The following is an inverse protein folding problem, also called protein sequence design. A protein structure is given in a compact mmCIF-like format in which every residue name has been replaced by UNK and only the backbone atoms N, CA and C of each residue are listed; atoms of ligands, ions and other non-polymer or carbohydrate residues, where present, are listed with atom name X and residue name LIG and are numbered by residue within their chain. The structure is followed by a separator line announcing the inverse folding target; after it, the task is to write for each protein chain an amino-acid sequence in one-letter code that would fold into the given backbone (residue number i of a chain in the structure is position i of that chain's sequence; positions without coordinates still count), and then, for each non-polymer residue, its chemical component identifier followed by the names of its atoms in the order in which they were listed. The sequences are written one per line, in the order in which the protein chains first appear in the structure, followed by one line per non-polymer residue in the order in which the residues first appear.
data_IF_687907464735
#
_entry.id   IF_687907464735
#
_cell.length_a   1.000
_cell.length_b   1.000
_cell.length_c   1.000
_cell.angle_alpha   90.00
_cell.angle_beta   90.00
_cell.angle_gamma   90.00
#
_symmetry.space_group_name_H-M   'P 1'
#
loop_
_entity.id
_entity.type
_entity.pdbx_description
1 polymer ?
#
# COMPACT_ATOMS: atom_id res chain seq x y z
N UNK A 1 39.09 32.27 22.44
CA UNK A 1 37.90 31.68 21.47
C UNK A 1 38.59 30.49 21.30
N UNK A 2 37.11 29.72 21.76
CA UNK A 2 37.38 28.20 21.67
C UNK A 2 36.15 27.92 20.69
N UNK A 3 36.77 26.94 19.44
CA UNK A 3 36.18 26.29 18.07
C UNK A 3 35.25 24.98 18.51
N UNK A 4 35.23 25.22 19.63
CA UNK A 4 34.32 23.90 19.93
C UNK A 4 32.86 23.95 19.73
N UNK A 5 31.83 24.81 20.21
CA UNK A 5 30.59 24.86 20.43
C UNK A 5 29.81 24.83 19.34
N UNK A 6 30.00 25.05 18.10
CA UNK A 6 29.28 25.06 17.21
C UNK A 6 29.12 23.93 16.06
N UNK A 7 30.02 22.71 16.53
CA UNK A 7 30.05 21.32 15.76
C UNK A 7 29.15 20.52 16.80
N UNK A 8 28.81 20.81 18.25
CA UNK A 8 28.49 20.11 18.89
C UNK A 8 26.51 20.42 18.22
N UNK A 9 26.54 21.76 18.29
CA UNK A 9 25.12 21.93 17.99
C UNK A 9 24.53 21.64 16.48
N UNK A 10 25.17 21.22 15.83
CA UNK A 10 24.70 20.67 14.35
C UNK A 10 24.36 19.15 14.46
N UNK A 11 25.07 18.01 15.36
CA UNK A 11 25.61 17.06 15.37
C UNK A 11 23.73 16.69 16.16
N UNK A 12 23.43 17.24 17.29
CA UNK A 12 21.92 17.60 17.59
C UNK A 12 21.00 17.09 16.70
N UNK A 13 20.85 18.36 15.82
CA UNK A 13 20.18 18.71 14.53
C UNK A 13 19.42 17.51 13.81
N UNK A 14 20.78 16.98 13.58
CA UNK A 14 20.88 16.10 12.37
C UNK A 14 20.32 14.92 12.93
N UNK A 15 21.02 14.18 14.05
CA UNK A 15 20.12 13.40 14.88
C UNK A 15 19.12 12.59 14.85
N UNK A 16 17.59 13.18 14.89
CA UNK A 16 16.23 13.40 15.17
C UNK A 16 15.93 13.33 13.33
N UNK A 17 16.51 13.69 12.70
CA UNK A 17 16.16 14.09 11.31
C UNK A 17 16.44 12.29 10.71
N UNK A 18 17.69 11.96 10.52
CA UNK A 18 18.06 10.50 10.74
C UNK A 18 17.70 9.79 10.95
N UNK A 19 17.13 9.78 12.16
CA UNK A 19 15.92 8.39 13.09
C UNK A 19 15.06 8.41 12.26
N UNK A 20 14.35 9.39 12.11
CA UNK A 20 13.05 9.72 11.42
C UNK A 20 12.99 9.07 10.25
N UNK A 21 14.09 9.52 9.17
CA UNK A 21 14.17 8.79 7.51
C UNK A 21 14.62 7.43 7.91
N UNK A 22 14.98 6.59 8.80
CA UNK A 22 15.65 5.62 8.47
C UNK A 22 14.11 4.58 9.34
N UNK A 23 13.21 5.39 10.06
CA UNK A 23 11.83 4.67 10.39
C UNK A 23 10.73 4.32 9.08
N UNK A 24 11.17 5.82 8.54
CA UNK A 24 10.41 5.72 7.31
C UNK A 24 10.70 4.71 6.33
N UNK A 25 12.28 4.64 5.86
CA UNK A 25 12.20 3.83 5.07
C UNK A 25 12.27 2.32 5.58
N UNK A 26 12.61 1.91 6.97
CA UNK A 26 12.28 0.85 7.58
C UNK A 26 10.23 0.16 7.27
N UNK A 27 9.61 1.16 7.61
CA UNK A 27 8.12 1.14 7.36
C UNK A 27 8.32 0.54 5.52
N UNK A 28 8.55 1.47 4.65
CA UNK A 28 8.57 1.56 3.72
C UNK A 28 9.03 0.26 2.52
N UNK A 29 10.15 -0.06 2.98
CA UNK A 29 10.76 -1.80 2.65
C UNK A 29 10.36 -3.13 3.31
N UNK A 30 9.14 -3.02 4.48
CA UNK A 30 8.73 -3.79 5.11
C UNK A 30 7.60 -4.16 4.14
N UNK A 31 6.66 -3.11 3.85
CA UNK A 31 5.23 -2.60 3.30
C UNK A 31 5.66 -2.97 1.70
N UNK A 32 6.81 -2.87 1.11
CA UNK A 32 7.17 -3.46 -0.02
C UNK A 32 7.23 -4.25 -0.67
N UNK A 33 8.11 -5.18 0.54
CA UNK A 33 8.67 -6.61 0.54
C UNK A 33 8.12 -7.85 1.32
N UNK A 34 6.95 -6.93 2.15
CA UNK A 34 6.84 -8.16 2.95
C UNK A 34 6.08 -9.22 2.42
N UNK A 35 6.21 -10.66 3.05
CA UNK A 35 5.93 -12.11 2.76
C UNK A 35 4.57 -11.78 1.87
N UNK A 36 3.54 -11.13 2.94
CA UNK A 36 2.26 -10.94 2.37
C UNK A 36 2.00 -10.25 1.09
N UNK A 37 2.91 -9.19 0.83
CA UNK A 37 3.03 -8.40 -0.13
C UNK A 37 3.33 -9.05 -1.38
N UNK A 38 4.12 -10.18 -1.04
CA UNK A 38 5.19 -10.53 -2.48
C UNK A 38 4.25 -11.66 -2.61
N UNK A 39 3.44 -12.11 -1.90
CA UNK A 39 2.48 -13.24 -1.97
C UNK A 39 1.16 -12.74 -2.70
N UNK A 40 0.83 -11.52 -2.68
CA UNK A 40 -0.45 -10.67 -3.28
C UNK A 40 0.35 -10.85 -5.28
N UNK A 41 0.79 -10.02 -4.93
CA UNK A 41 1.87 -9.66 -6.50
C UNK A 41 1.83 -11.07 -6.91
N UNK A 42 2.44 -11.78 -6.86
CA UNK A 42 2.51 -13.48 -7.32
C UNK A 42 1.15 -14.03 -7.46
N UNK A 43 0.54 -14.12 -6.78
CA UNK A 43 -0.78 -14.71 -6.61
C UNK A 43 -1.73 -13.97 -7.49
N UNK A 44 -1.40 -12.43 -7.66
CA UNK A 44 -2.56 -11.64 -8.71
C UNK A 44 -1.97 -12.32 -10.22
N UNK A 45 -0.21 -12.21 -10.37
CA UNK A 45 0.05 -12.65 -11.55
C UNK A 45 -0.42 -14.25 -11.98
N UNK A 46 -0.58 -14.86 -11.55
CA UNK A 46 -1.02 -16.12 -11.20
C UNK A 46 -2.30 -16.25 -11.99
N UNK A 47 -3.65 -15.71 -10.97
CA UNK A 47 -5.11 -15.58 -11.27
C UNK A 47 -4.85 -15.16 -12.65
N UNK A 48 -4.09 -13.68 -12.97
CA UNK A 48 -4.24 -12.91 -14.36
C UNK A 48 -3.85 -13.93 -15.43
N UNK A 49 -2.60 -14.87 -14.97
CA UNK A 49 -2.54 -15.85 -16.49
C UNK A 49 -3.53 -16.87 -16.41
N UNK A 50 -4.26 -16.81 -15.43
CA UNK A 50 -5.42 -18.30 -15.50
C UNK A 50 -6.48 -17.64 -16.51
N UNK A 51 -6.83 -16.50 -15.93
CA UNK A 51 -8.22 -15.69 -16.47
C UNK A 51 -7.09 -15.06 -17.76
N UNK A 52 -6.61 -15.36 -18.36
CA UNK A 52 -6.00 -14.74 -19.57
C UNK A 52 -5.83 -13.11 -19.49
N UNK A 53 -6.03 -12.31 -18.68
CA UNK A 53 -6.12 -10.71 -18.51
C UNK A 53 -4.83 -10.02 -18.79
N UNK A 54 -4.64 -9.18 -19.30
CA UNK A 54 -5.33 -9.24 -20.39
C UNK A 54 -5.16 -9.93 -21.35
N UNK A 55 -6.63 -10.06 -22.24
CA UNK A 55 -6.03 -11.72 -22.93
C UNK A 55 -5.57 -11.17 -24.50
N UNK A 56 -4.68 -10.05 -24.67
CA UNK A 56 -4.25 -9.81 -25.76
C UNK A 56 -2.24 -10.33 -25.47
N UNK A 57 -2.38 -10.60 -24.28
CA UNK A 57 -0.88 -11.17 -23.65
C UNK A 57 -0.60 -12.77 -23.51
N UNK A 58 0.43 -13.07 -24.88
CA UNK A 58 0.91 -14.41 -25.10
C UNK A 58 0.72 -15.33 -23.69
N UNK A 59 0.73 -16.81 -23.92
CA UNK A 59 0.77 -17.69 -22.47
C UNK A 59 1.78 -17.71 -22.32
N UNK A 60 2.92 -17.60 -23.11
CA UNK A 60 4.28 -18.20 -22.70
C UNK A 60 4.90 -16.97 -21.92
N UNK A 61 4.63 -15.81 -22.21
CA UNK A 61 5.73 -14.22 -22.03
C UNK A 61 4.51 -14.14 -20.19
N UNK A 62 3.06 -14.54 -20.67
CA UNK A 62 1.92 -13.81 -20.15
C UNK A 62 2.07 -13.68 -18.21
N UNK A 63 2.77 -14.76 -17.50
CA UNK A 63 3.43 -14.74 -16.41
C UNK A 63 4.36 -13.44 -15.72
N UNK A 64 5.51 -13.45 -16.77
CA UNK A 64 6.13 -12.62 -16.02
C UNK A 64 5.93 -11.15 -16.82
N UNK A 65 5.16 -10.90 -17.50
CA UNK A 65 4.86 -9.20 -17.50
C UNK A 65 3.69 -9.06 -16.75
N UNK A 66 2.68 -10.06 -16.41
CA UNK A 66 2.04 -10.01 -15.12
C UNK A 66 2.58 -9.31 -14.00
N UNK A 67 3.25 -10.36 -13.64
CA UNK A 67 4.49 -10.40 -12.41
C UNK A 67 5.11 -8.48 -12.37
N UNK A 68 5.86 -8.81 -13.32
CA UNK A 68 6.44 -6.99 -13.62
C UNK A 68 5.35 -6.14 -13.34
N UNK A 69 4.17 -5.82 -13.88
CA UNK A 69 3.04 -5.31 -13.83
C UNK A 69 2.87 -5.09 -12.27
N UNK A 70 2.19 -6.46 -12.07
CA UNK A 70 1.47 -6.07 -10.37
C UNK A 70 2.72 -5.56 -9.37
N UNK A 71 4.22 -6.29 -9.64
CA UNK A 71 4.89 -5.70 -8.68
C UNK A 71 5.26 -4.31 -9.21
N UNK A 72 5.15 -3.26 -10.21
CA UNK A 72 5.04 -1.73 -10.21
C UNK A 72 4.16 -1.29 -9.86
N UNK A 73 2.82 -1.94 -10.09
CA UNK A 73 1.85 -1.11 -9.75
C UNK A 73 1.63 -0.92 -8.36
N UNK A 74 2.30 -2.25 -7.52
CA UNK A 74 2.40 -2.51 -5.82
C UNK A 74 3.49 -1.53 -5.34
N UNK A 75 4.77 -0.90 -6.24
CA UNK A 75 5.65 -0.20 -6.02
C UNK A 75 5.35 0.98 -6.15
N UNK A 76 4.34 1.65 -7.07
CA UNK A 76 3.54 2.98 -7.18
C UNK A 76 2.57 3.46 -5.82
N UNK A 77 2.10 2.31 -5.87
CA UNK A 77 0.79 2.11 -4.29
C UNK A 77 1.48 2.23 -3.31
N UNK A 78 2.15 1.53 -2.88
CA UNK A 78 3.13 2.16 -1.58
C UNK A 78 4.03 3.21 -1.64
N UNK A 79 4.23 3.67 -2.59
CA UNK A 79 5.56 5.02 -2.60
C UNK A 79 5.20 6.03 -2.60
N UNK A 80 3.60 5.99 -3.39
CA UNK A 80 2.67 7.33 -3.21
C UNK A 80 1.98 7.30 -1.66
N UNK A 81 1.49 5.92 -1.32
CA UNK A 81 0.96 5.71 -0.24
C UNK A 81 1.73 6.84 1.36
N UNK A 82 3.13 6.13 1.26
CA UNK A 82 3.95 6.25 2.07
C UNK A 82 4.56 7.75 2.18
N UNK A 83 4.65 7.84 1.13
CA UNK A 83 5.24 9.14 0.47
C UNK A 83 4.27 10.29 1.46
N UNK A 84 2.83 10.32 0.94
CA UNK A 84 2.03 11.05 1.18
C UNK A 84 1.53 10.82 2.68
N UNK A 85 1.33 9.33 3.42
CA UNK A 85 1.47 9.35 4.80
C UNK A 85 2.02 10.12 5.92
N UNK A 86 3.71 9.80 5.27
CA UNK A 86 4.67 11.04 5.77
C UNK A 86 4.19 12.80 5.91
N UNK A 87 4.00 12.91 5.02
CA UNK A 87 3.55 14.47 4.83
C UNK A 87 2.64 14.97 5.34
N UNK A 88 1.76 14.18 4.81
CA UNK A 88 0.32 14.78 5.92
C UNK A 88 -0.15 14.18 7.04
N UNK A 89 0.91 13.11 8.09
CA UNK A 89 1.08 13.06 9.31
C UNK A 89 0.14 11.74 9.34
N UNK A 90 -0.31 11.28 8.24
CA UNK A 90 -1.24 10.32 8.54
C UNK A 90 -0.67 8.82 9.16
N UNK A 91 -1.46 7.80 9.76
CA UNK A 91 -1.37 6.24 9.76
C UNK A 91 -2.64 5.68 8.33
N UNK A 92 -1.58 5.08 7.79
CA UNK A 92 -2.57 4.08 6.61
C UNK A 92 -2.99 2.50 7.39
N UNK A 93 -2.36 2.40 8.60
CA UNK A 93 -1.96 0.83 8.79
C UNK A 93 -3.85 0.53 9.21
N UNK A 94 -3.93 -0.75 9.06
CA UNK A 94 -5.40 -1.31 9.56
C UNK A 94 -5.17 -1.63 11.09
N UNK A 95 -6.12 -1.07 11.31
CA UNK A 95 -6.34 -1.49 12.74
C UNK A 95 -7.86 -2.36 13.23
N UNK A 96 -7.18 -3.35 14.04
CA UNK A 96 -8.31 -5.04 14.11
C UNK A 96 -9.78 -3.91 14.85
N UNK A 97 -10.99 -4.17 14.73
CA UNK A 97 -12.03 -4.11 15.64
C UNK A 97 -11.94 -4.78 16.98
N UNK A 98 -12.03 -4.23 17.64
CA UNK A 98 -12.78 -4.44 19.17
C UNK A 98 -13.96 -5.25 19.14
N UNK A 99 -14.73 -4.97 17.96
CA UNK A 99 -16.13 -5.26 17.91
C UNK A 99 -16.53 -6.59 18.00
N UNK A 100 -17.27 -6.63 19.04
CA UNK A 100 -17.95 -8.34 18.93
C UNK A 100 -19.15 -8.89 17.74
N UNK A 101 -19.82 -8.01 16.90
CA UNK A 101 -20.49 -8.04 16.20
C UNK A 101 -19.98 -8.62 14.45
N UNK A 102 -20.01 -9.68 14.27
CA UNK A 102 -18.98 -10.03 13.09
C UNK A 102 -19.11 -8.93 11.95
N UNK A 103 -20.99 -8.33 11.90
CA UNK A 103 -21.05 -7.41 10.41
C UNK A 103 -20.53 -6.13 10.61
N UNK A 104 -20.46 -5.32 11.83
CA UNK A 104 -19.60 -4.42 12.51
C UNK A 104 -17.92 -4.52 12.42
N UNK A 105 -17.72 -6.23 12.55
CA UNK A 105 -16.45 -6.21 12.30
C UNK A 105 -15.87 -6.20 10.66
N UNK A 106 -16.60 -6.74 9.45
CA UNK A 106 -16.74 -6.50 8.23
C UNK A 106 -17.02 -4.98 7.66
N UNK A 107 -17.65 -4.35 8.41
CA UNK A 107 -18.14 -3.08 8.01
C UNK A 107 -16.72 -2.49 8.35
N UNK A 108 -15.94 -2.20 9.52
CA UNK A 108 -14.79 -1.28 9.64
C UNK A 108 -14.01 -1.96 9.01
N UNK A 109 -13.42 -3.13 8.74
CA UNK A 109 -12.69 -3.63 7.95
C UNK A 109 -12.86 -2.71 6.23
N UNK A 110 -13.63 -2.87 5.93
CA UNK A 110 -14.12 -1.98 4.63
C UNK A 110 -14.01 -0.67 4.30
N UNK A 111 -14.72 -0.24 5.39
CA UNK A 111 -14.44 1.45 5.42
C UNK A 111 -13.32 2.25 6.34
N UNK A 112 -12.45 0.92 6.90
CA UNK A 112 -11.18 1.39 7.12
C UNK A 112 -9.96 1.60 5.95
N UNK A 113 -10.20 0.95 4.33
CA UNK A 113 -9.83 1.03 3.65
C UNK A 113 -9.53 2.25 2.91
N UNK A 114 -10.69 3.16 3.29
CA UNK A 114 -10.77 4.82 3.19
C UNK A 114 -10.33 5.74 4.07
N UNK A 115 -9.70 5.39 5.18
CA UNK A 115 -9.64 6.10 6.07
C UNK A 115 -8.58 6.02 6.56
N UNK A 116 -7.37 7.11 7.64
CA UNK A 116 -6.34 6.34 8.09
C UNK A 116 -6.54 7.02 9.45
N UNK A 117 -5.79 7.08 10.32
CA UNK A 117 -5.23 7.41 11.90
C UNK A 117 -4.71 8.93 11.41
N UNK A 118 -4.93 9.82 12.37
CA UNK A 118 -3.97 11.16 12.71
C UNK A 118 -3.37 10.77 13.59
N UNK A 119 -2.23 12.40 14.01
CA UNK A 119 -1.40 12.06 14.88
C UNK A 119 -1.89 12.08 16.33
N UNK A 120 -3.61 12.69 16.33
CA UNK A 120 -4.22 12.48 17.71
C UNK A 120 -4.89 10.94 17.55
N UNK A 121 -4.78 10.19 16.75
CA UNK A 121 -5.14 8.89 16.38
C UNK A 121 -6.88 8.70 16.17
N UNK A 122 -6.96 9.84 15.54
CA UNK A 122 -8.42 10.24 15.00
C UNK A 122 -8.53 9.69 13.81
N UNK A 123 -9.73 9.15 13.32
CA UNK A 123 -9.74 8.35 11.68
C UNK A 123 -10.33 9.71 11.30
N UNK A 124 -9.50 9.97 10.12
CA UNK A 124 -9.77 11.29 9.05
C UNK A 124 -9.84 10.44 7.53
N UNK A 125 -10.24 11.24 7.04
CA UNK A 125 -10.15 10.33 5.07
C UNK A 125 -8.53 9.81 4.98
N UNK A 126 -8.54 8.64 4.30
CA UNK A 126 -7.06 8.23 4.00
C UNK A 126 -6.75 8.85 2.59
N UNK A 127 -6.36 10.30 2.49
CA UNK A 127 -5.87 10.46 1.18
C UNK A 127 -4.61 9.64 0.41
N UNK A 128 -3.73 9.19 1.61
CA UNK A 128 -2.80 8.49 0.91
C UNK A 128 -3.08 7.07 0.45
N UNK A 129 -3.76 6.28 1.23
CA UNK A 129 -4.80 5.16 0.64
C UNK A 129 -4.90 5.23 -0.52
N UNK A 130 -5.89 6.31 -0.74
CA UNK A 130 -6.68 6.29 -1.76
C UNK A 130 -5.68 6.82 -2.98
N UNK A 131 -4.93 7.87 -2.60
CA UNK A 131 -4.04 8.18 -4.28
C UNK A 131 -2.72 6.97 -4.08
N UNK A 132 -2.47 6.37 -3.04
CA UNK A 132 -1.86 4.89 -3.70
C UNK A 132 -2.67 4.22 -4.35
N UNK A 133 -3.59 3.63 -4.36
CA UNK A 133 -4.22 2.67 -5.27
C UNK A 133 -4.31 3.31 -6.31
N UNK A 134 -5.00 4.77 -6.38
CA UNK A 134 -5.02 4.70 -8.30
C UNK A 134 -3.28 5.19 -8.53
N UNK A 135 -2.58 5.71 -7.88
CA UNK A 135 -1.36 5.11 -8.52
C UNK A 135 -1.11 4.00 -9.16
N UNK A 136 -0.78 3.23 -8.51
CA UNK A 136 -0.94 1.61 -9.01
C UNK A 136 -1.87 1.20 -9.85
N UNK A 137 -3.24 1.85 -9.94
CA UNK A 137 -4.04 1.70 -11.09
C UNK A 137 -3.49 2.20 -12.42
N UNK A 138 -2.76 3.32 -12.22
CA UNK A 138 -2.67 3.99 -13.63
C UNK A 138 -1.36 3.84 -14.14
N UNK A 139 -0.31 2.93 -13.48
CA UNK A 139 0.54 2.01 -13.52
C UNK A 139 0.05 1.29 -14.40
N UNK A 140 -0.93 0.39 -13.46
CA UNK A 140 -1.37 -1.10 -14.04
C UNK A 140 -1.69 -0.40 -15.53
N UNK A 141 -2.47 0.41 -15.99
CA UNK A 141 -2.96 1.42 -17.16
C UNK A 141 -1.96 1.37 -18.24
N UNK A 142 -0.85 2.05 -17.55
CA UNK A 142 0.13 1.85 -18.81
C UNK A 142 1.12 1.06 -19.19
N UNK A 143 0.97 0.10 -18.41
CA UNK A 143 1.79 -1.41 -19.04
C UNK A 143 0.62 -2.36 -19.84
N UNK A 144 -0.69 -2.31 -19.49
CA UNK A 144 -2.19 -2.56 -20.22
C UNK A 144 -1.89 -2.21 -21.42
N UNK A 145 -1.32 -0.68 -21.70
CA UNK A 145 -1.53 -0.16 -23.42
C UNK A 145 -3.08 -0.26 -23.89
N UNK A 146 -3.30 -0.75 -25.35
CA UNK A 146 -4.02 -0.85 -26.11
C UNK A 146 -5.55 0.08 -25.74
N UNK A 147 -5.51 1.17 -25.53
CA UNK A 147 -6.85 2.49 -24.96
C UNK A 147 -7.13 2.47 -23.64
N UNK A 148 -6.85 1.69 -22.84
CA UNK A 148 -6.72 1.84 -21.38
C UNK A 148 -7.50 3.21 -20.43
N UNK A 149 -6.11 3.55 -21.43
CA UNK A 149 -6.13 5.34 -20.87
C UNK A 149 -6.63 5.89 -19.67
N UNK A 150 -6.56 6.52 -19.29
CA UNK A 150 -7.30 7.43 -17.98
C UNK A 150 -8.58 6.71 -17.54
N UNK A 151 -9.54 5.87 -18.03
CA UNK A 151 -10.64 5.20 -17.94
C UNK A 151 -10.22 4.16 -17.35
N UNK A 152 -8.60 3.30 -17.81
CA UNK A 152 -8.25 1.72 -17.21
C UNK A 152 -7.90 2.06 -15.98
N UNK A 153 -6.99 3.65 -15.51
CA UNK A 153 -6.26 3.85 -14.67
C UNK A 153 -6.90 4.16 -13.32
N UNK A 154 -8.23 4.72 -13.51
CA UNK A 154 -9.62 5.03 -12.91
C UNK A 154 -10.28 3.76 -12.44
N UNK A 155 -10.39 2.53 -13.10
CA UNK A 155 -10.85 1.19 -13.05
C UNK A 155 -9.89 0.64 -12.15
N UNK A 156 -8.76 0.32 -12.66
CA UNK A 156 -7.92 -0.60 -11.68
C UNK A 156 -7.36 0.13 -10.62
N UNK A 157 -7.77 1.39 -10.46
CA UNK A 157 -7.17 2.25 -8.88
C UNK A 157 -8.48 1.66 -8.10
N UNK A 158 -9.83 2.02 -8.40
CA UNK A 158 -11.01 1.53 -7.80
C UNK A 158 -11.01 -0.12 -7.57
N UNK A 159 -10.41 -0.86 -8.47
CA UNK A 159 -9.79 -2.23 -8.18
C UNK A 159 -9.36 -2.73 -7.15
N UNK A 160 -8.36 -1.44 -6.84
CA UNK A 160 -6.99 -1.90 -5.72
C UNK A 160 -7.59 -1.16 -4.26
N UNK A 161 -8.75 -0.64 -4.39
CA UNK A 161 -8.89 0.36 -3.03
C UNK A 161 -10.01 -1.36 -2.68
N UNK A 162 -10.64 -2.14 -3.78
CA UNK A 162 -11.53 -2.96 -3.55
C UNK A 162 -10.46 -4.51 -2.41
N UNK A 163 -9.30 -4.04 -3.31
CA UNK A 163 -8.42 -5.12 -2.65
C UNK A 163 -7.73 -4.93 -1.53
N UNK A 164 -7.22 -3.40 -0.83
CA UNK A 164 -7.59 -3.37 0.44
C UNK A 164 -8.50 -3.51 1.07
N UNK A 165 -9.60 -3.43 0.97
CA UNK A 165 -10.86 -4.02 1.81
C UNK A 165 -10.70 -5.24 1.60
N UNK A 166 -10.44 -6.08 1.08
CA UNK A 166 -10.90 -8.09 0.78
C UNK A 166 -8.93 -8.18 1.78
N UNK A 167 -7.90 -7.38 1.72
CA UNK A 167 -6.98 -7.83 2.91
C UNK A 167 -7.44 -7.53 4.43
N UNK A 168 -8.11 -6.51 4.30
CA UNK A 168 -8.19 -5.87 5.78
C UNK A 168 -9.20 -6.95 6.30
N UNK A 169 -10.15 -7.49 5.60
CA UNK A 169 -11.06 -8.72 6.09
C UNK A 169 -10.20 -10.14 6.24
N UNK A 170 -9.23 -10.18 5.63
CA UNK A 170 -8.27 -11.37 5.86
C UNK A 170 -7.18 -11.02 7.11
N UNK A 171 -7.30 -9.69 7.52
CA UNK A 171 -6.05 -9.12 8.25
C UNK A 171 -7.33 -9.29 9.81
N UNK A 172 -8.79 -8.86 9.47
CA UNK A 172 -9.66 -9.18 10.28
C UNK A 172 -10.14 -10.25 11.52
N UNK A 173 -10.17 -11.22 10.12
CA UNK A 173 -10.71 -12.94 10.70
C UNK A 173 -9.82 -13.86 10.32
N UNK A 174 -9.21 -14.01 9.24
CA UNK A 174 -8.04 -14.66 9.13
C UNK A 174 -6.70 -14.93 10.16
N UNK A 175 -5.83 -13.64 10.09
CA UNK A 175 -5.01 -14.21 11.06
C UNK A 175 -5.04 -13.99 12.71
N UNK A 176 -6.27 -13.89 13.11
CA UNK A 176 -6.54 -14.58 14.70
C UNK A 176 -6.44 -15.59 14.72
N UNK A 177 -6.58 -16.47 13.62
CA UNK A 177 -6.67 -18.24 13.31
C UNK A 177 -4.88 -18.55 13.56
N UNK A 178 -4.23 -17.89 13.62
CA UNK A 178 -3.14 -18.54 13.56
C UNK A 178 -2.04 -17.95 14.26
N UNK A 179 -3.22 -16.98 14.98
CA UNK A 179 -1.86 -16.26 16.38
C UNK A 179 -2.56 -17.57 17.81
N UNK A 180 -1.14 -19.22 17.74
CA UNK A 180 -1.59 -19.83 18.84
C UNK A 180 -0.70 -19.92 19.39
#
# INVERSE_FOLDING_TARGET
MRPGCCLASLAVIVAPITAHAQDLLHTYLRDEFSPFAMASVTLGAGVGTLQRSPSWWDRDEGFGYRLGTNFAAHTADVTVRDGLAAVMHQDPSYVRCGCRNVFARAGHAVVSSFLARNDNGNYVLGVPQIAGAYAGGFTTAAFYGHGEGWQGGLRFGTESIGEHAGFNLIKEFVFPLFKH
#
